data_IF_168522349098
#
_entry.id   IF_168522349098
#
_cell.length_a   1.000
_cell.length_b   1.000
_cell.length_c   1.000
_cell.angle_alpha   90.00
_cell.angle_beta   90.00
_cell.angle_gamma   90.00
#
_symmetry.space_group_name_H-M   'P 1'
#
loop_
_entity.id
_entity.type
_entity.pdbx_description
1 polymer ?
#
# COMPACT_ATOMS: atom_id res chain seq x y z
N UNK A 1 21.28 0.01 -44.17
CA UNK A 1 21.15 -0.28 -42.56
C UNK A 1 19.90 -0.34 -42.18
N UNK A 2 19.77 -1.22 -42.19
CA UNK A 2 18.03 -2.13 -40.92
C UNK A 2 18.00 -1.37 -39.86
N UNK A 3 17.38 -0.08 -39.41
CA UNK A 3 17.50 0.22 -38.20
C UNK A 3 16.88 -1.23 -36.86
N UNK A 4 18.03 -0.87 -36.47
CA UNK A 4 17.27 -2.30 -34.51
C UNK A 4 16.10 -1.60 -34.25
N UNK A 5 15.49 -3.05 -34.87
CA UNK A 5 14.06 -2.26 -33.48
C UNK A 5 14.03 -2.51 -31.89
N UNK A 6 14.26 -1.57 -31.58
CA UNK A 6 14.06 -1.81 -30.22
C UNK A 6 12.31 -2.88 -29.83
N UNK A 7 13.00 -4.47 -30.01
CA UNK A 7 11.52 -5.34 -29.28
C UNK A 7 11.59 -5.38 -27.59
N UNK A 8 11.02 -3.25 -27.43
CA UNK A 8 10.29 -3.51 -25.83
C UNK A 8 9.16 -4.07 -25.70
N UNK A 9 9.46 -5.42 -25.32
CA UNK A 9 8.07 -6.50 -24.66
C UNK A 9 7.41 -5.07 -23.70
N UNK A 10 6.15 -5.00 -23.92
CA UNK A 10 5.43 -4.47 -23.19
C UNK A 10 4.90 -5.63 -21.42
N UNK A 11 5.08 -5.45 -20.70
CA UNK A 11 4.27 -6.31 -19.31
C UNK A 11 3.66 -5.17 -18.50
N UNK A 12 2.88 -6.39 -17.55
CA UNK A 12 1.81 -5.91 -16.90
C UNK A 12 2.18 -6.56 -15.39
N UNK A 13 2.55 -6.07 -14.11
CA UNK A 13 2.71 -6.76 -13.17
C UNK A 13 1.39 -6.44 -12.06
N UNK A 14 0.88 -7.20 -11.87
CA UNK A 14 -0.33 -7.64 -10.99
C UNK A 14 0.25 -8.25 -9.49
N UNK A 15 -0.46 -7.82 -8.60
CA UNK A 15 -0.61 -8.40 -7.29
C UNK A 15 -0.53 -10.13 -7.87
N UNK A 16 0.60 -10.82 -6.70
CA UNK A 16 1.11 -12.55 -6.75
C UNK A 16 -0.77 -13.29 -6.64
N UNK A 17 -1.36 -12.64 -5.74
CA UNK A 17 -2.76 -13.20 -5.35
C UNK A 17 -3.84 -12.07 -5.51
N UNK A 18 -4.99 -12.27 -6.04
CA UNK A 18 -6.35 -11.41 -6.30
C UNK A 18 -7.09 -12.77 -5.77
N UNK A 19 -7.66 -12.30 -4.87
CA UNK A 19 -9.29 -12.84 -4.11
C UNK A 19 -10.42 -11.88 -4.66
N UNK A 20 -11.05 -12.53 -5.58
CA UNK A 20 -12.34 -11.56 -6.03
C UNK A 20 -13.76 -13.02 -5.20
N UNK A 21 -14.71 -12.47 -4.51
CA UNK A 21 -15.85 -13.36 -4.15
C UNK A 21 -16.11 -12.50 -2.53
N UNK A 22 -17.36 -12.92 -2.36
CA UNK A 22 -17.96 -12.41 -1.24
C UNK A 22 -17.39 -13.83 0.06
N UNK A 23 -17.02 -12.64 0.58
CA UNK A 23 -16.25 -13.21 2.10
C UNK A 23 -14.93 -13.40 1.70
N UNK A 24 -13.99 -13.18 0.65
CA UNK A 24 -13.06 -13.51 0.45
C UNK A 24 -11.94 -12.45 1.67
N UNK A 25 -12.29 -11.50 2.34
CA UNK A 25 -11.43 -10.89 3.60
C UNK A 25 -11.59 -12.12 4.89
N UNK A 26 -11.95 -12.91 4.33
CA UNK A 26 -11.85 -14.63 5.46
C UNK A 26 -9.98 -15.19 4.75
N UNK A 27 -10.05 -15.02 4.22
CA UNK A 27 -8.26 -14.96 3.51
C UNK A 27 -7.43 -14.68 4.83
N UNK A 28 -7.28 -13.20 5.37
CA UNK A 28 -6.65 -12.98 6.64
C UNK A 28 -6.91 -14.01 7.70
N UNK A 29 -8.01 -14.88 7.92
CA UNK A 29 -8.00 -15.69 9.15
C UNK A 29 -6.59 -16.67 8.68
N UNK A 30 -6.89 -17.33 7.19
CA UNK A 30 -6.23 -18.38 6.79
C UNK A 30 -4.60 -18.22 6.36
N UNK A 31 -4.45 -16.64 6.00
CA UNK A 31 -3.06 -16.49 5.80
C UNK A 31 -1.89 -17.07 6.55
N UNK A 32 -0.84 -17.39 6.43
CA UNK A 32 0.08 -17.87 6.91
C UNK A 32 1.25 -16.68 7.40
N UNK A 33 1.75 -16.84 8.17
CA UNK A 33 2.86 -16.10 8.71
C UNK A 33 2.31 -14.32 9.13
N UNK A 34 1.24 -14.38 10.21
CA UNK A 34 0.67 -12.90 10.74
C UNK A 34 1.05 -13.13 11.77
N UNK A 35 2.41 -12.25 12.36
CA UNK A 35 1.86 -12.48 13.92
C UNK A 35 1.57 -10.68 14.12
N UNK A 36 2.20 -9.70 13.63
CA UNK A 36 1.95 -8.64 13.57
C UNK A 36 1.37 -7.54 12.35
N UNK A 37 -0.20 -7.56 12.48
CA UNK A 37 -0.81 -6.76 11.36
C UNK A 37 -0.85 -5.31 11.77
N UNK A 38 -0.52 -4.29 10.49
CA UNK A 38 -1.23 -2.78 10.88
C UNK A 38 -2.17 -2.47 9.58
N UNK A 39 -3.52 -2.07 10.55
CA UNK A 39 -4.26 -1.65 9.74
C UNK A 39 -4.02 0.19 9.08
N UNK A 40 -4.08 0.39 7.86
CA UNK A 40 -4.14 1.34 8.11
C UNK A 40 -5.13 1.83 6.50
N UNK A 41 -6.03 3.04 6.94
CA UNK A 41 -7.42 3.39 6.44
C UNK A 41 -7.56 5.18 6.85
N UNK A 42 -9.33 5.33 6.77
CA UNK A 42 -9.23 6.43 7.32
C UNK A 42 -10.98 6.51 8.00
N UNK A 43 -11.06 7.50 8.53
CA UNK A 43 -12.21 8.00 10.06
C UNK A 43 -13.30 8.00 9.44
N UNK A 44 -13.84 7.26 8.30
CA UNK A 44 -14.50 6.89 7.56
C UNK A 44 -15.14 5.24 7.92
N UNK A 45 -13.98 4.92 6.97
CA UNK A 45 -14.24 3.17 7.48
C UNK A 45 -14.23 2.76 8.46
N UNK A 46 -13.42 3.42 9.46
CA UNK A 46 -13.76 3.22 10.95
C UNK A 46 -14.59 3.83 11.89
N UNK A 47 -15.40 4.38 11.63
CA UNK A 47 -16.68 5.09 12.05
C UNK A 47 -17.81 4.27 11.19
N UNK A 48 -17.48 3.71 10.20
CA UNK A 48 -18.61 2.54 9.50
C UNK A 48 -18.35 1.42 10.14
N UNK A 49 -17.42 0.77 10.83
CA UNK A 49 -17.19 -0.69 11.42
C UNK A 49 -16.71 -1.62 10.35
N UNK A 50 -15.84 -1.28 9.65
CA UNK A 50 -15.31 -1.67 8.53
C UNK A 50 -13.82 -2.52 9.19
N UNK A 51 -13.15 -1.80 10.11
CA UNK A 51 -11.92 -1.74 11.00
C UNK A 51 -12.46 -2.87 11.64
N UNK A 52 -13.63 -3.14 12.13
CA UNK A 52 -14.09 -4.26 13.45
C UNK A 52 -14.06 -5.84 12.61
N UNK A 53 -14.77 -5.41 11.17
CA UNK A 53 -14.59 -6.61 10.44
C UNK A 53 -13.88 -7.22 9.82
N UNK A 54 -12.68 -6.65 9.86
CA UNK A 54 -11.29 -7.13 9.73
C UNK A 54 -10.92 -7.79 10.92
N UNK A 55 -10.71 -7.34 11.85
CA UNK A 55 -10.40 -7.50 13.42
C UNK A 55 -11.13 -8.69 13.80
N UNK A 56 -12.05 -8.91 13.32
CA UNK A 56 -12.73 -10.00 13.84
C UNK A 56 -12.75 -10.95 13.19
N UNK A 57 -11.88 -10.84 12.11
CA UNK A 57 -11.92 -12.03 10.87
C UNK A 57 -10.56 -12.55 11.44
N UNK A 58 -9.73 -11.74 11.67
CA UNK A 58 -8.06 -11.61 12.31
C UNK A 58 -8.24 -12.04 13.76
N UNK A 59 -8.94 -12.25 14.62
CA UNK A 59 -9.29 -12.82 15.56
C UNK A 59 -9.59 -14.00 16.01
N UNK A 60 -10.10 -14.57 14.88
CA UNK A 60 -10.55 -16.10 14.66
C UNK A 60 -9.40 -16.80 14.04
N UNK A 61 -8.01 -16.55 14.15
CA UNK A 61 -7.15 -17.40 13.72
C UNK A 61 -6.39 -17.92 14.72
N UNK A 62 -5.78 -19.34 14.67
CA UNK A 62 -5.05 -20.27 15.59
C UNK A 62 -4.36 -19.08 16.18
N UNK A 63 -3.51 -18.51 15.58
CA UNK A 63 -2.53 -17.83 16.86
C UNK A 63 -2.93 -16.39 16.53
N UNK A 64 -2.31 -16.12 17.90
CA UNK A 64 -2.51 -14.60 18.27
C UNK A 64 -1.86 -13.67 16.85
N UNK A 65 -2.65 -12.85 16.86
CA UNK A 65 -1.89 -11.30 16.10
C UNK A 65 -2.23 -10.55 17.15
N UNK A 66 -0.98 -9.33 17.23
CA UNK A 66 -0.87 -8.35 17.45
C UNK A 66 -1.36 -6.85 16.69
N UNK A 67 -2.21 -6.57 16.77
CA UNK A 67 -2.72 -5.19 16.06
C UNK A 67 -2.41 -4.20 16.48
N UNK A 68 -1.79 -3.29 15.17
CA UNK A 68 -2.22 -2.10 15.17
C UNK A 68 -3.10 -1.22 14.30
N UNK A 69 -3.50 0.46 14.46
CA UNK A 69 -4.00 0.52 13.79
C UNK A 69 -3.76 2.43 13.28
N UNK A 70 -3.62 2.70 11.83
CA UNK A 70 -3.71 3.86 11.60
C UNK A 70 -4.55 4.44 10.97
N UNK A 71 -5.58 5.27 11.60
CA UNK A 71 -6.66 5.94 10.41
C UNK A 71 -7.00 7.32 10.44
N UNK A 72 -5.89 7.62 10.50
CA UNK A 72 -5.80 9.38 10.44
C UNK A 72 -5.51 9.53 8.47
N UNK A 73 -5.69 8.32 7.49
CA UNK A 73 -5.47 8.99 5.98
C UNK A 73 -6.68 10.43 5.82
N UNK A 74 -6.52 10.82 5.44
CA UNK A 74 -7.06 12.23 5.05
C UNK A 74 -7.07 11.85 3.19
N UNK A 75 -8.29 12.34 2.66
CA UNK A 75 -8.12 12.19 1.08
C UNK A 75 -7.20 13.11 0.75
N UNK A 76 -6.68 12.74 -0.81
CA UNK A 76 -5.27 13.00 -1.28
C UNK A 76 -3.96 13.28 -0.16
N UNK A 77 -3.59 12.28 0.46
CA UNK A 77 -2.55 11.87 1.77
C UNK A 77 -1.39 12.72 1.75
N UNK A 78 -0.90 13.73 2.70
CA UNK A 78 0.27 14.37 2.46
C UNK A 78 1.19 13.38 2.83
N UNK A 79 2.27 14.20 2.75
CA UNK A 79 3.40 13.67 3.01
C UNK A 79 3.58 13.39 4.65
N UNK A 80 3.41 14.54 5.12
CA UNK A 80 3.17 14.40 7.04
C UNK A 80 2.64 12.99 7.67
N UNK A 81 1.17 12.94 6.69
CA UNK A 81 0.21 11.96 7.39
C UNK A 81 1.26 10.60 7.09
N UNK A 82 1.87 10.53 5.71
CA UNK A 82 2.55 9.28 5.71
C UNK A 82 4.04 8.96 6.35
N UNK A 83 4.73 10.26 6.86
CA UNK A 83 5.25 10.25 7.77
C UNK A 83 5.05 9.30 9.49
N UNK A 84 4.15 9.91 9.78
CA UNK A 84 3.55 9.54 10.99
C UNK A 84 2.79 8.01 11.01
N UNK A 85 2.25 7.81 9.91
CA UNK A 85 2.13 6.14 9.89
C UNK A 85 4.13 5.38 9.71
N UNK A 86 4.49 6.27 8.85
CA UNK A 86 6.04 5.03 8.99
C UNK A 86 6.46 5.21 10.63
N UNK A 87 6.85 5.94 11.81
CA UNK A 87 6.76 6.69 12.58
C UNK A 87 6.17 5.20 13.39
N UNK A 88 4.97 5.37 13.56
CA UNK A 88 3.72 4.16 14.17
C UNK A 88 4.26 2.48 13.35
N UNK A 89 4.92 2.36 12.35
CA UNK A 89 5.27 1.12 11.70
C UNK A 89 6.26 1.00 12.18
N UNK A 90 7.22 2.16 12.77
CA UNK A 90 8.74 1.17 13.08
C UNK A 90 8.59 1.00 14.05
N UNK A 91 8.07 1.69 15.29
CA UNK A 91 7.59 1.37 16.96
C UNK A 91 6.93 0.03 16.76
N UNK A 92 5.70 -0.33 16.25
CA UNK A 92 5.27 -1.74 15.64
C UNK A 92 6.26 -2.71 15.26
N UNK A 93 6.45 -2.69 14.50
CA UNK A 93 7.08 -3.23 13.51
C UNK A 93 6.38 -4.76 13.11
N UNK A 94 5.62 -4.25 12.07
CA UNK A 94 4.16 -5.02 11.59
C UNK A 94 4.80 -6.01 10.43
N UNK A 95 4.37 -7.16 10.47
CA UNK A 95 4.91 -8.43 9.31
C UNK A 95 3.54 -7.87 8.15
N UNK A 96 2.74 -7.46 8.22
CA UNK A 96 1.32 -7.46 7.56
C UNK A 96 0.78 -5.85 7.82
N UNK A 97 1.12 -5.13 6.47
CA UNK A 97 0.27 -3.98 6.64
C UNK A 97 -1.29 -4.08 5.60
N UNK A 98 -2.22 -3.97 6.27
CA UNK A 98 -3.74 -4.29 5.44
C UNK A 98 -3.70 -2.78 5.15
N UNK A 99 -3.95 -2.10 4.21
CA UNK A 99 -4.49 -1.11 3.34
C UNK A 99 -6.22 -1.19 3.19
N UNK A 100 -6.91 -0.82 4.04
CA UNK A 100 -8.52 -0.67 4.14
C UNK A 100 -9.33 0.82 3.63
N UNK A 101 -9.74 0.58 2.36
CA UNK A 101 -10.41 2.05 1.82
C UNK A 101 -10.23 2.29 0.68
N UNK A 102 -10.88 3.36 0.10
CA UNK A 102 -10.39 4.04 -1.10
C UNK A 102 -8.61 4.02 -1.48
N UNK A 103 -8.75 4.66 -2.62
CA UNK A 103 -7.42 4.98 -3.33
C UNK A 103 -6.35 5.88 -2.36
N UNK A 104 -6.76 6.53 -1.78
CA UNK A 104 -6.25 7.36 -0.93
C UNK A 104 -5.69 6.83 0.64
N UNK A 105 -6.40 5.64 0.96
CA UNK A 105 -5.71 5.06 2.18
C UNK A 105 -4.44 3.95 1.67
N UNK A 106 -4.60 3.62 -0.27
CA UNK A 106 -4.18 2.35 -0.42
C UNK A 106 -3.06 3.10 -0.64
N UNK A 107 -3.02 4.20 -1.36
CA UNK A 107 -1.89 5.32 -1.82
C UNK A 107 -0.85 5.83 -0.61
N UNK A 108 -1.39 6.38 0.30
CA UNK A 108 -0.71 6.30 1.58
C UNK A 108 0.03 4.77 2.12
N UNK A 109 -0.37 3.78 2.36
CA UNK A 109 0.09 2.56 2.74
C UNK A 109 1.21 2.01 1.89
N UNK A 110 1.14 2.16 0.31
CA UNK A 110 1.90 2.04 -0.31
C UNK A 110 3.34 2.47 -0.22
N UNK A 111 3.06 4.26 0.00
CA UNK A 111 4.33 4.94 0.45
C UNK A 111 5.43 4.90 1.77
N UNK A 112 4.03 4.51 3.08
CA UNK A 112 4.42 4.02 4.23
C UNK A 112 5.15 2.76 4.48
N UNK A 113 4.96 1.45 3.22
CA UNK A 113 5.21 0.31 3.13
C UNK A 113 6.85 0.72 2.43
N UNK A 114 6.61 1.27 1.68
CA UNK A 114 8.38 1.74 1.38
C UNK A 114 8.90 2.36 2.52
N UNK A 115 9.09 3.25 2.69
CA UNK A 115 9.39 4.19 3.88
C UNK A 115 9.87 3.61 4.40
N UNK A 116 9.05 2.49 5.32
CA UNK A 116 9.09 1.31 6.78
C UNK A 116 10.37 0.44 5.97
N UNK A 117 10.20 -0.33 5.21
CA UNK A 117 11.06 -1.32 4.80
C UNK A 117 12.65 -0.79 4.51
N UNK A 118 12.67 0.50 3.51
CA UNK A 118 13.83 1.49 3.26
C UNK A 118 13.99 2.82 3.93
N UNK A 119 14.36 2.48 5.03
CA UNK A 119 14.75 4.10 5.93
C UNK A 119 15.49 4.84 5.00
N UNK A 120 16.32 4.77 4.49
CA UNK A 120 17.47 5.76 3.32
C UNK A 120 16.31 6.27 2.66
N UNK A 121 15.13 5.96 2.54
CA UNK A 121 14.35 6.60 1.55
C UNK A 121 14.08 7.57 2.06
N UNK A 122 14.15 8.91 1.14
CA UNK A 122 13.14 9.90 2.01
C UNK A 122 12.30 10.54 1.02
N UNK A 123 11.19 11.04 1.29
CA UNK A 123 10.28 11.71 0.03
C UNK A 123 10.98 12.60 -0.76
N UNK A 124 12.40 13.22 -0.35
CA UNK A 124 12.79 14.34 -1.08
C UNK A 124 13.84 13.62 -2.32
N UNK A 125 14.14 12.21 -2.43
CA UNK A 125 14.71 11.40 -3.15
C UNK A 125 13.40 10.99 -4.25
N UNK A 126 12.54 10.46 -3.61
CA UNK A 126 10.93 10.45 -4.71
C UNK A 126 10.46 10.94 -5.32
N UNK A 127 10.69 12.70 -4.68
CA UNK A 127 10.47 13.66 -5.73
C UNK A 127 11.06 13.67 -6.91
N UNK A 128 12.69 13.59 -6.51
CA UNK A 128 13.69 14.06 -7.86
C UNK A 128 13.27 12.36 -8.93
N UNK A 129 12.91 10.98 -8.16
CA UNK A 129 12.80 10.49 -9.24
C UNK A 129 11.69 11.06 -10.43
N UNK A 130 10.50 11.46 -10.18
CA UNK A 130 9.43 11.86 -10.58
C UNK A 130 9.71 13.33 -11.81
N UNK A 131 10.48 13.98 -11.23
CA UNK A 131 10.72 15.24 -12.01
C UNK A 131 11.90 15.14 -12.67
N UNK A 132 12.46 14.06 -12.74
CA UNK A 132 13.33 13.19 -14.36
C UNK A 132 13.03 12.15 -14.89
N UNK A 133 12.15 11.97 -15.07
CA UNK A 133 11.18 11.38 -15.64
C UNK A 133 12.23 10.25 -17.13
N UNK A 134 13.03 10.96 -18.03
CA UNK A 134 14.06 10.68 -18.31
C UNK A 134 15.07 10.24 -17.89
N UNK A 135 16.19 10.60 -16.87
CA UNK A 135 17.01 9.40 -16.35
C UNK A 135 17.02 8.49 -15.21
N UNK A 136 15.59 7.90 -15.24
CA UNK A 136 15.58 7.11 -14.17
C UNK A 136 16.04 6.73 -12.93
N UNK A 137 16.92 7.51 -12.70
CA UNK A 137 18.35 7.74 -11.79
C UNK A 137 17.86 7.22 -10.44
N UNK A 138 16.89 7.05 -10.41
CA UNK A 138 16.00 6.56 -8.59
C UNK A 138 15.56 5.44 -9.38
N UNK A 139 16.32 4.06 -8.59
CA UNK A 139 15.22 2.96 -9.17
C UNK A 139 14.45 2.37 -7.63
N UNK A 140 13.33 2.02 -7.44
CA UNK A 140 13.02 1.73 -6.30
C UNK A 140 13.32 0.32 -5.85
N UNK A 141 14.12 0.16 -4.52
CA UNK A 141 14.11 -1.12 -3.97
C UNK A 141 13.33 -2.09 -3.71
N UNK A 142 13.21 -3.27 -3.97
CA UNK A 142 12.68 -4.51 -3.64
C UNK A 142 11.56 -4.16 -2.50
N UNK A 143 10.68 -4.52 -2.51
CA UNK A 143 10.05 -4.45 -1.22
C UNK A 143 8.78 -5.75 -0.60
N UNK A 144 8.35 -6.09 0.21
CA UNK A 144 8.25 -7.47 0.99
C UNK A 144 8.76 -8.26 1.69
N UNK A 145 9.88 -7.83 2.40
CA UNK A 145 11.19 -8.41 2.50
C UNK A 145 11.03 -8.65 4.09
N UNK A 146 10.74 -7.55 4.72
CA UNK A 146 9.71 -6.61 6.42
C UNK A 146 8.44 -7.35 6.36
N UNK A 147 7.59 -6.45 5.39
CA UNK A 147 6.31 -6.52 5.47
C UNK A 147 5.37 -7.16 4.35
N UNK A 148 4.76 -7.01 4.61
CA UNK A 148 3.38 -7.84 2.99
C UNK A 148 2.38 -6.51 3.00
N UNK A 149 2.40 -6.09 2.08
CA UNK A 149 1.36 -5.27 2.17
C UNK A 149 -0.16 -5.99 0.97
N UNK A 150 -0.81 -5.87 2.09
CA UNK A 150 -2.34 -6.31 1.29
C UNK A 150 -3.88 -5.12 1.51
N UNK A 151 -4.26 -4.83 0.51
CA UNK A 151 -5.13 -3.99 -0.10
C UNK A 151 -6.53 -4.63 -0.58
N UNK A 152 -7.35 -3.46 0.56
CA UNK A 152 -8.83 -4.14 0.57
C UNK A 152 -9.62 -2.66 0.12
N UNK A 153 -9.75 -2.66 -1.34
CA UNK A 153 -10.54 -1.62 -1.93
C UNK A 153 -12.24 -1.74 -1.49
N UNK A 154 -12.51 -0.38 -0.73
CA UNK A 154 -13.94 0.05 -0.57
C UNK A 154 -14.94 0.37 -1.61
N UNK A 155 -13.74 1.23 -2.90
CA UNK A 155 -14.68 1.88 -3.70
C UNK A 155 -14.14 1.19 -5.07
N UNK A 156 -15.23 1.25 -6.32
CA UNK A 156 -14.83 0.82 -7.38
C UNK A 156 -14.54 2.34 -8.54
N UNK A 157 -13.14 2.09 -8.98
CA UNK A 157 -12.72 2.99 -9.60
C UNK A 157 -11.44 3.23 -9.59
N UNK A 158 -10.32 3.25 -8.77
CA UNK A 158 -8.41 3.78 -8.73
C UNK A 158 -8.10 2.53 -9.35
N UNK A 159 -8.65 1.44 -8.86
CA UNK A 159 -7.84 0.41 -9.09
C UNK A 159 -6.38 -0.03 -8.13
N UNK A 160 -6.08 0.61 -7.32
CA UNK A 160 -4.78 0.65 -6.64
C UNK A 160 -4.56 -0.49 -5.86
N UNK A 161 -5.75 -1.60 -5.65
CA UNK A 161 -5.84 -2.51 -5.10
C UNK A 161 -4.65 -3.47 -5.79
N UNK A 162 -4.24 -3.07 -7.33
CA UNK A 162 -3.84 -4.07 -8.56
C UNK A 162 -2.93 -3.34 -8.88
N UNK A 163 -2.53 -1.85 -8.93
CA UNK A 163 -1.81 -0.93 -9.67
C UNK A 163 -0.35 -0.81 -8.79
N UNK A 164 1.07 -0.10 -9.60
CA UNK A 164 1.72 0.06 -9.38
C UNK A 164 2.27 1.72 -8.95
N UNK A 165 0.67 2.42 -8.48
CA UNK A 165 0.67 3.87 -8.11
C UNK A 165 0.29 4.25 -7.22
N UNK A 166 0.75 5.18 -6.77
CA UNK A 166 0.73 5.70 -5.36
C UNK A 166 0.54 7.57 -5.68
N UNK A 167 -0.26 8.46 -5.49
CA UNK A 167 -0.38 10.07 -4.90
C UNK A 167 -0.22 10.33 -3.86
N UNK A 168 0.71 11.46 -3.86
CA UNK A 168 1.12 12.08 -2.30
C UNK A 168 1.01 13.53 -2.95
N UNK A 169 0.36 14.09 -1.52
CA UNK A 169 0.52 15.60 -1.76
C UNK A 169 1.41 16.37 -0.76
N UNK A 170 2.20 17.26 -1.50
CA UNK A 170 2.85 17.87 -0.69
C UNK A 170 2.01 19.40 -0.21
N UNK A 171 1.49 19.85 0.88
CA UNK A 171 0.83 20.72 0.93
C UNK A 171 1.49 21.89 1.45
N UNK A 172 2.86 21.56 1.54
CA UNK A 172 3.59 23.33 1.40
C UNK A 172 4.07 23.57 0.02
N UNK A 173 4.46 22.64 -0.62
CA UNK A 173 4.95 23.26 -2.20
C UNK A 173 3.11 23.26 -2.61
N UNK A 174 2.00 22.65 -2.28
CA UNK A 174 0.67 22.57 -3.03
C UNK A 174 0.86 21.58 -4.27
N UNK A 175 1.24 20.68 -4.57
CA UNK A 175 1.61 19.65 -5.65
C UNK A 175 1.43 18.04 -5.00
N UNK A 176 0.97 17.90 -6.03
CA UNK A 176 0.46 15.90 -6.10
C UNK A 176 1.66 15.42 -6.96
N UNK A 177 2.16 14.32 -6.38
CA UNK A 177 3.77 13.89 -6.51
C UNK A 177 2.68 12.45 -6.77
N UNK A 178 2.31 12.10 -8.23
CA UNK A 178 2.41 10.36 -8.46
C UNK A 178 3.52 9.29 -8.64
N UNK A 179 3.35 8.66 -7.86
CA UNK A 179 4.93 7.68 -7.79
C UNK A 179 4.25 6.35 -8.83
N UNK A 180 5.27 5.81 -9.53
CA UNK A 180 4.68 4.76 -10.27
C UNK A 180 6.35 3.95 -10.78
N UNK A 181 6.08 2.85 -9.79
CA UNK A 181 7.03 1.65 -9.63
C UNK A 181 6.60 0.58 -9.59
N UNK A 182 6.95 -0.81 -10.29
CA UNK A 182 6.87 -1.91 -10.00
C UNK A 182 6.70 -2.21 -8.67
N UNK A 183 7.69 -1.53 -8.04
CA UNK A 183 7.61 -2.32 -6.41
C UNK A 183 6.55 -1.94 -5.60
N UNK A 184 5.96 -0.75 -6.08
CA UNK A 184 4.36 -0.06 -5.14
C UNK A 184 3.58 -1.99 -5.41
N UNK A 185 3.36 -2.24 -6.58
CA UNK A 185 2.96 -3.39 -6.60
C UNK A 185 2.23 -3.93 -5.21
N UNK A 186 0.74 -3.47 -4.69
CA UNK A 186 0.61 -5.25 -3.45
C UNK A 186 0.94 -6.62 -3.88
N UNK A 187 1.42 -6.77 -2.50
CA UNK A 187 1.03 -8.43 -2.30
C UNK A 187 0.40 -9.44 -2.53
N UNK A 188 -1.04 -8.50 -1.89
CA UNK A 188 -2.50 -9.00 -2.25
C UNK A 188 -3.88 -8.26 -2.46
N UNK A 189 -4.25 -8.86 -3.21
CA UNK A 189 -5.38 -7.59 -3.30
C UNK A 189 -6.94 -8.24 -3.06
N UNK A 190 -7.69 -8.11 -2.07
CA UNK A 190 -8.86 -8.69 -1.60
C UNK A 190 -10.32 -7.94 -2.15
N UNK A 191 -10.41 -8.20 -3.05
CA UNK A 191 -11.82 -7.60 -3.40
C UNK A 191 -12.90 -8.34 -3.19
N UNK A 192 -13.67 -7.87 -2.10
CA UNK A 192 -15.14 -8.46 -1.37
C UNK A 192 -15.97 -7.52 -1.01
N UNK A 193 -16.85 -7.66 -2.02
CA UNK A 193 -18.60 -6.92 -2.54
C UNK A 193 -19.23 -6.56 -1.07
N UNK A 194 -18.67 -7.40 0.19
CA UNK A 194 -19.26 -7.16 1.66
C UNK A 194 -18.76 -6.32 2.31
#
# INVERSE_FOLDING_TARGET
RIGRRNNNMQWVKLPPKIYFERNSIKYLRDMKEMDKAMIVTDRGMYNLGYVEKIEDVIRRRRNKVDLELFFDVEPDPSIDTVEKGVELMRNFEPDVIIALGGGSSMDAAKVMWLMYEHPEVNFDDIKQKFMDIRKRAFKFPELGKKARLICIPTTSGTGSEVTPFAVITDKRANKKYPLTDYALTPTVAIVDPE
#
